data_IF_694881604206
#
_entry.id   IF_694881604206
#
_cell.length_a   1.000
_cell.length_b   1.000
_cell.length_c   1.000
_cell.angle_alpha   90.00
_cell.angle_beta   90.00
_cell.angle_gamma   90.00
#
_symmetry.space_group_name_H-M   'P 1'
#
loop_
_entity.id
_entity.type
_entity.pdbx_description
1 polymer ?
#
# COMPACT_ATOMS: atom_id res chain seq x y z
N UNK A 1 -3.09 18.60 -6.51
CA UNK A 1 -4.42 18.21 -7.84
C UNK A 1 -4.00 17.74 -8.77
N UNK A 2 -4.29 16.58 -9.02
CA UNK A 2 -4.08 15.29 -10.07
C UNK A 2 -4.65 16.06 -11.57
N UNK A 3 -3.65 15.18 -12.03
CA UNK A 3 -4.34 16.13 -13.74
C UNK A 3 -5.71 14.68 -13.59
N UNK A 4 -6.35 16.01 -14.85
CA UNK A 4 -7.99 15.12 -14.80
C UNK A 4 -8.00 13.45 -15.60
N UNK A 5 -6.80 13.47 -16.38
CA UNK A 5 -6.65 11.97 -16.84
C UNK A 5 -5.99 11.16 -15.78
N UNK A 6 -5.05 11.60 -14.59
CA UNK A 6 -4.60 11.23 -13.36
C UNK A 6 -5.99 10.37 -12.96
N UNK A 7 -6.55 11.45 -12.32
CA UNK A 7 -7.79 11.15 -11.46
C UNK A 7 -8.86 10.51 -12.17
N UNK A 8 -8.92 10.16 -13.82
CA UNK A 8 -9.55 9.08 -14.83
C UNK A 8 -9.06 7.77 -14.59
N UNK A 9 -7.91 7.85 -14.64
CA UNK A 9 -7.28 5.82 -14.45
C UNK A 9 -7.88 5.59 -13.08
N UNK A 10 -7.34 6.21 -11.97
CA UNK A 10 -7.87 6.38 -10.51
C UNK A 10 -9.37 5.53 -10.55
N UNK A 11 -10.11 6.35 -11.19
CA UNK A 11 -11.50 6.39 -10.81
C UNK A 11 -12.34 4.90 -12.15
N UNK A 12 -11.70 5.13 -12.79
CA UNK A 12 -11.48 3.59 -14.37
C UNK A 12 -11.40 2.66 -13.17
N UNK A 13 -9.88 2.38 -12.52
CA UNK A 13 -9.12 1.35 -11.96
C UNK A 13 -10.55 0.93 -10.44
N UNK A 14 -10.84 1.77 -10.08
CA UNK A 14 -12.11 1.56 -9.12
C UNK A 14 -13.15 0.68 -9.66
N UNK A 15 -14.08 1.51 -10.98
CA UNK A 15 -14.80 0.88 -11.20
C UNK A 15 -14.61 -0.92 -11.34
N UNK A 16 -13.15 -0.78 -12.31
CA UNK A 16 -13.13 -2.35 -12.85
C UNK A 16 -12.74 -3.09 -11.41
N UNK A 17 -12.19 -2.87 -10.43
CA UNK A 17 -12.16 -3.36 -8.61
C UNK A 17 -13.92 -3.94 -8.76
N UNK A 18 -14.49 -2.96 -9.09
CA UNK A 18 -16.17 -3.13 -8.92
C UNK A 18 -16.98 -4.50 -9.52
N UNK A 19 -16.30 -4.43 -11.19
CA UNK A 19 -17.01 -5.06 -11.72
C UNK A 19 -16.34 -6.54 -12.18
N UNK A 20 -15.04 -6.43 -11.22
CA UNK A 20 -14.34 -7.73 -11.88
C UNK A 20 -14.04 -8.55 -10.26
N UNK A 21 -14.59 -8.07 -9.19
CA UNK A 21 -14.90 -8.74 -7.97
C UNK A 21 -15.74 -9.84 -8.07
N UNK A 22 -14.36 -11.10 -7.19
CA UNK A 22 -14.81 -12.36 -7.44
C UNK A 22 -16.67 -12.37 -7.06
N UNK A 23 -17.44 -13.77 -7.25
CA UNK A 23 -18.26 -14.48 -7.14
C UNK A 23 -18.57 -14.57 -5.05
N UNK A 24 -17.40 -15.09 -4.74
CA UNK A 24 -17.07 -15.13 -3.37
C UNK A 24 -16.58 -13.32 -2.12
N UNK A 25 -16.38 -12.68 -3.25
CA UNK A 25 -16.26 -11.19 -2.66
C UNK A 25 -17.68 -10.24 -2.91
N UNK A 26 -18.48 -10.09 -1.68
CA UNK A 26 -19.19 -9.12 -1.62
C UNK A 26 -18.56 -7.69 -1.81
N UNK A 27 -18.05 -7.04 -1.41
CA UNK A 27 -17.15 -5.78 -1.65
C UNK A 27 -15.95 -5.96 -2.42
N UNK A 28 -15.24 -4.92 -3.20
CA UNK A 28 -14.07 -5.00 -3.70
C UNK A 28 -13.17 -4.65 -2.60
N UNK A 29 -11.53 -5.24 -2.51
CA UNK A 29 -10.73 -4.55 -2.23
C UNK A 29 -10.45 -3.39 -1.80
N UNK A 30 -10.22 -2.79 -0.48
CA UNK A 30 -10.16 -1.25 -0.53
C UNK A 30 -9.41 -0.46 -1.11
N UNK A 31 -9.46 0.17 -1.30
CA UNK A 31 -8.89 1.43 -1.79
C UNK A 31 -8.97 2.64 -0.99
N UNK A 32 -7.44 3.14 -1.14
CA UNK A 32 -7.31 4.24 -0.40
C UNK A 32 -6.77 6.07 -1.38
N UNK A 33 -7.17 6.83 -1.72
CA UNK A 33 -6.42 7.78 -2.39
C UNK A 33 -5.89 8.58 -1.05
N UNK A 34 -4.83 8.43 -1.89
CA UNK A 34 -3.76 9.52 -0.86
C UNK A 34 -3.41 11.07 -1.80
N UNK A 35 -3.59 12.30 -0.54
CA UNK A 35 -2.94 13.55 -1.18
C UNK A 35 -2.44 14.26 -0.25
N UNK A 36 -1.37 14.88 -0.76
CA UNK A 36 -0.58 15.73 -0.58
C UNK A 36 0.79 15.29 0.44
N UNK A 37 1.21 15.51 1.69
CA UNK A 37 2.74 15.33 1.73
C UNK A 37 2.70 13.68 1.46
N UNK A 38 1.93 12.90 2.19
CA UNK A 38 1.92 11.37 2.27
C UNK A 38 1.68 10.59 0.47
N UNK A 39 1.14 11.42 -0.23
CA UNK A 39 1.30 11.40 -2.22
C UNK A 39 2.50 11.62 -2.55
N UNK A 40 3.38 12.80 -1.69
CA UNK A 40 4.94 12.90 -2.19
C UNK A 40 5.78 11.76 -1.93
N UNK A 41 5.06 11.10 -1.10
CA UNK A 41 6.17 9.58 -0.19
C UNK A 41 6.14 8.47 -0.60
N UNK A 42 4.48 8.59 -0.91
CA UNK A 42 4.09 6.83 -1.21
C UNK A 42 3.59 6.80 -2.03
N UNK A 43 2.72 7.23 -2.95
CA UNK A 43 2.03 7.25 -4.40
C UNK A 43 1.13 7.96 -4.29
N UNK A 44 -0.08 7.94 -4.86
CA UNK A 44 -1.24 8.26 -5.01
C UNK A 44 -2.66 7.16 -4.74
N UNK A 45 -2.08 6.39 -4.82
CA UNK A 45 -3.00 5.02 -4.17
C UNK A 45 -2.56 4.22 -3.40
N UNK A 46 -3.20 3.74 -2.22
CA UNK A 46 -3.22 2.49 -1.59
C UNK A 46 -4.06 1.57 -1.84
N UNK A 47 -3.89 -0.02 -2.10
CA UNK A 47 -4.92 -0.71 -2.46
C UNK A 47 -4.38 -1.69 -1.21
N UNK A 48 -5.52 -2.80 -1.36
CA UNK A 48 -5.64 -4.26 -0.29
C UNK A 48 -5.77 -5.22 -1.68
N UNK A 49 -5.19 -6.46 -1.91
CA UNK A 49 -6.02 -7.18 -2.76
C UNK A 49 -5.61 -8.84 -1.73
N UNK A 50 -6.45 -8.85 -1.23
CA UNK A 50 -6.45 -10.23 -0.36
C UNK A 50 -5.61 -9.73 0.91
N UNK A 51 -4.61 -10.33 1.44
CA UNK A 51 -3.84 -10.34 2.71
C UNK A 51 -2.64 -9.44 2.11
N UNK A 52 -2.43 -9.01 1.10
CA UNK A 52 -1.68 -8.22 0.79
C UNK A 52 -1.30 -6.73 -0.16
N UNK A 53 -0.64 -5.80 0.59
CA UNK A 53 -0.90 -4.30 0.26
C UNK A 53 0.27 -3.90 -0.84
N UNK A 54 -0.06 -2.87 -1.15
CA UNK A 54 -0.13 -2.34 -2.78
C UNK A 54 0.02 -0.58 -2.66
N UNK A 55 1.09 -0.22 -3.01
CA UNK A 55 1.13 1.59 -2.94
C UNK A 55 1.23 1.62 -4.59
N UNK A 56 0.47 2.58 -5.57
CA UNK A 56 0.93 2.77 -6.78
C UNK A 56 0.94 4.33 -6.76
N UNK A 57 2.02 4.79 -7.67
CA UNK A 57 1.98 6.06 -8.16
C UNK A 57 1.35 6.18 -9.51
N UNK A 58 0.39 6.78 -9.93
CA UNK A 58 -0.92 6.80 -10.94
C UNK A 58 -0.01 7.95 -12.06
N UNK A 59 -0.10 6.69 -13.02
CA UNK A 59 0.17 8.03 -14.31
C UNK A 59 -0.86 8.16 -15.53
N UNK A 60 -1.41 8.89 -16.39
CA UNK A 60 -2.04 8.39 -17.59
C UNK A 60 -1.40 7.56 -18.21
N UNK A 61 -0.43 7.94 -18.48
CA UNK A 61 0.31 7.02 -19.72
C UNK A 61 1.39 6.36 -19.30
N UNK A 62 2.24 5.68 -19.99
CA UNK A 62 3.50 5.48 -19.58
C UNK A 62 4.50 6.31 -19.95
N UNK A 63 4.47 7.16 -20.55
CA UNK A 63 5.06 8.01 -21.06
C UNK A 63 4.99 9.24 -19.84
N UNK A 64 4.07 9.38 -18.93
CA UNK A 64 3.97 10.14 -17.96
C UNK A 64 4.71 10.24 -16.87
N UNK A 65 5.50 8.40 -16.61
CA UNK A 65 6.12 8.38 -15.69
C UNK A 65 7.44 9.19 -15.36
N UNK A 66 7.80 10.14 -16.67
CA UNK A 66 9.11 10.53 -16.65
C UNK A 66 9.07 11.53 -15.46
N UNK A 67 8.01 12.28 -15.53
CA UNK A 67 7.35 13.67 -14.31
C UNK A 67 8.14 13.08 -12.90
N UNK A 68 7.70 11.90 -12.50
CA UNK A 68 9.08 11.24 -11.66
C UNK A 68 10.13 12.39 -11.18
N UNK A 69 10.92 12.51 -12.26
CA UNK A 69 12.59 13.00 -12.51
C UNK A 69 12.12 14.34 -12.80
N UNK A 70 11.11 14.77 -13.85
CA UNK A 70 11.44 15.76 -15.00
C UNK A 70 10.38 16.86 -14.57
N UNK A 71 9.40 16.29 -13.93
CA UNK A 71 9.03 17.96 -13.04
C UNK A 71 9.66 19.32 -13.19
N UNK A 72 9.83 20.10 -14.08
CA UNK A 72 10.31 21.51 -14.05
C UNK A 72 10.12 22.60 -12.39
N UNK A 73 11.04 22.99 -12.13
CA UNK A 73 10.86 24.03 -11.32
C UNK A 73 11.32 25.22 -12.23
N UNK A 74 10.26 26.07 -12.67
CA UNK A 74 10.75 27.26 -13.21
C UNK A 74 10.93 28.40 -12.25
N UNK A 75 11.09 28.60 -11.46
CA UNK A 75 12.17 29.51 -10.47
C UNK A 75 13.50 29.06 -10.49
N UNK A 76 13.65 27.91 -10.46
CA UNK A 76 15.18 27.57 -10.25
C UNK A 76 15.52 26.78 -11.59
N UNK A 77 14.65 27.18 -12.33
CA UNK A 77 15.37 26.52 -13.85
C UNK A 77 16.12 25.05 -14.64
N UNK A 78 15.62 24.32 -13.25
CA UNK A 78 16.15 23.20 -12.92
C UNK A 78 14.85 21.60 -13.21
N UNK A 79 15.20 20.47 -13.42
CA UNK A 79 14.44 19.53 -13.46
C UNK A 79 14.13 19.26 -11.60
N UNK A 80 12.81 19.14 -10.95
CA UNK A 80 12.87 18.88 -9.61
C UNK A 80 12.13 17.81 -9.42
N UNK A 81 13.14 16.24 -9.15
CA UNK A 81 12.73 15.51 -9.33
C UNK A 81 11.74 15.23 -7.57
N UNK A 82 10.82 14.33 -7.68
CA UNK A 82 9.92 14.21 -6.61
C UNK A 82 10.57 13.44 -5.54
N UNK A 83 9.88 13.70 -4.44
CA UNK A 83 10.88 13.13 -2.92
C UNK A 83 10.92 11.95 -3.11
N UNK A 84 9.79 10.95 -3.67
CA UNK A 84 9.81 10.04 -3.79
C UNK A 84 10.96 8.96 -4.26
N UNK A 85 10.70 9.43 -5.73
CA UNK A 85 11.93 9.28 -6.46
C UNK A 85 13.75 9.32 -5.95
N UNK A 86 13.57 10.55 -5.58
CA UNK A 86 14.82 10.81 -4.50
C UNK A 86 15.03 9.81 -3.40
N UNK A 87 13.96 9.37 -2.32
CA UNK A 87 14.29 8.65 -1.81
C UNK A 87 14.88 7.02 -2.19
N UNK A 88 14.10 6.57 -3.24
CA UNK A 88 14.32 5.55 -3.92
C UNK A 88 16.46 5.71 -4.42
N UNK A 89 16.46 6.98 -5.00
CA UNK A 89 17.87 6.69 -5.53
C UNK A 89 18.47 6.76 -4.60
N UNK A 90 18.58 7.73 -3.02
CA UNK A 90 19.16 7.46 -1.72
C UNK A 90 19.18 5.68 -1.33
N UNK A 91 18.41 4.65 -1.45
CA UNK A 91 18.61 3.60 -1.34
C UNK A 91 19.41 2.82 -2.13
N UNK A 92 19.24 3.15 -3.48
CA UNK A 92 20.69 2.84 -4.24
C UNK A 92 21.69 3.32 -4.58
N UNK A 93 21.86 4.49 -3.67
CA UNK A 93 23.09 5.01 -3.26
C UNK A 93 23.82 4.08 -2.00
N UNK A 94 22.89 3.70 -1.19
CA UNK A 94 23.29 3.17 0.03
C UNK A 94 23.87 1.80 -0.26
N UNK A 95 23.15 0.94 -1.25
CA UNK A 95 23.30 -0.24 -1.94
C UNK A 95 25.05 0.03 -2.69
N UNK A 96 24.75 1.01 -3.35
CA UNK A 96 26.03 1.08 -4.30
C UNK A 96 27.81 1.18 -3.19
N UNK A 97 27.37 2.47 -1.95
CA UNK A 97 28.25 2.17 -1.08
C UNK A 97 28.59 0.82 -0.23
N UNK A 98 27.68 -0.18 0.04
CA UNK A 98 27.87 -0.72 0.55
C UNK A 98 28.86 -2.28 0.12
N UNK A 99 29.45 -1.56 -1.24
CA UNK A 99 30.43 -2.08 -1.94
C UNK A 99 31.78 -1.70 -1.38
N UNK A 100 33.03 -1.79 -1.65
CA UNK A 100 33.85 -1.65 -1.91
C UNK A 100 34.45 -1.20 -3.31
N UNK A 101 35.72 -0.73 -3.53
CA UNK A 101 36.07 -0.22 -5.22
C UNK A 101 36.27 -1.63 -6.03
N UNK A 102 36.83 -2.64 -5.46
CA UNK A 102 37.12 -3.95 -5.89
C UNK A 102 35.21 -4.54 -6.25
N UNK A 103 34.97 -5.02 -5.54
CA UNK A 103 33.55 -4.90 -5.31
C UNK A 103 33.23 -6.05 -4.19
N UNK A 104 34.06 -6.03 -3.44
CA UNK A 104 33.72 -6.53 -2.50
C UNK A 104 32.63 -6.17 -1.29
N UNK A 105 31.91 -6.70 -0.57
CA UNK A 105 30.76 -6.15 0.67
C UNK A 105 31.82 -5.85 1.98
N UNK A 106 31.81 -4.28 1.87
CA UNK A 106 31.73 -3.60 2.99
C UNK A 106 31.27 -3.70 4.33
N UNK A 107 29.57 -3.36 4.04
CA UNK A 107 28.98 -3.42 5.06
C UNK A 107 27.79 -4.16 4.56
N UNK A 108 27.57 -5.45 4.92
CA UNK A 108 26.97 -6.45 4.99
C UNK A 108 25.53 -6.17 5.35
N UNK A 109 25.17 -5.26 6.44
CA UNK A 109 24.00 -4.95 7.42
C UNK A 109 23.08 -3.94 6.45
N UNK A 110 24.35 -2.78 5.92
CA UNK A 110 23.31 -1.73 5.03
C UNK A 110 23.54 -2.38 3.26
N UNK A 111 24.06 -3.57 3.26
CA UNK A 111 23.68 -4.04 1.97
C UNK A 111 22.36 -5.01 1.72
N UNK A 112 22.07 -5.90 2.98
CA UNK A 112 20.87 -6.14 3.95
C UNK A 112 19.68 -5.84 3.34
N UNK A 113 19.76 -4.29 4.48
CA UNK A 113 19.08 -3.20 4.48
C UNK A 113 18.14 -2.75 3.13
N UNK A 114 19.08 -2.31 2.16
CA UNK A 114 18.75 -1.77 1.00
C UNK A 114 18.05 -3.08 -0.03
N UNK A 115 18.72 -4.39 -0.53
CA UNK A 115 18.10 -5.20 -0.89
C UNK A 115 16.65 -5.56 -0.74
N UNK A 116 16.18 -5.33 0.62
CA UNK A 116 15.18 -5.93 1.99
C UNK A 116 14.76 -4.64 1.13
N UNK A 117 14.78 -3.07 1.16
CA UNK A 117 14.14 -1.86 0.40
C UNK A 117 13.29 -2.35 -0.84
N UNK A 118 14.58 -2.60 -1.64
CA UNK A 118 14.14 -2.81 -3.22
C UNK A 118 13.49 -3.99 -3.54
N UNK A 119 13.49 -5.26 -2.69
CA UNK A 119 12.86 -6.13 -3.42
C UNK A 119 11.30 -5.90 -2.33
N UNK A 120 11.12 -5.04 -1.59
CA UNK A 120 9.95 -4.91 -0.97
C UNK A 120 9.02 -3.65 -1.96
N UNK A 121 10.29 -2.82 -2.44
CA UNK A 121 9.47 -1.86 -3.26
C UNK A 121 8.66 -2.43 -4.37
N UNK A 122 9.90 -3.26 -4.95
CA UNK A 122 9.38 -4.11 -6.42
C UNK A 122 8.17 -5.09 -6.14
N UNK A 123 8.09 -5.59 -4.75
CA UNK A 123 6.97 -6.05 -4.94
C UNK A 123 5.09 -5.36 -4.44
N UNK A 124 5.59 -4.70 -4.03
CA UNK A 124 4.38 -3.68 -3.59
C UNK A 124 4.35 -1.83 -4.27
N UNK A 125 5.52 -1.64 -4.44
CA UNK A 125 5.28 -0.22 -5.00
C UNK A 125 5.86 -0.16 -6.64
N UNK A 126 4.47 0.26 -7.28
CA UNK A 126 3.94 0.00 -8.67
C UNK A 126 3.38 1.31 -9.51
N UNK A 127 3.73 1.03 -10.77
CA UNK A 127 3.46 2.61 -11.15
C UNK A 127 1.89 1.91 -12.25
N UNK A 128 0.98 2.56 -12.08
CA UNK A 128 -0.42 2.06 -12.12
C UNK A 128 -0.81 3.27 -13.85
N UNK A 129 -0.96 2.84 -14.68
CA UNK A 129 -1.89 3.76 -15.90
C UNK A 129 -2.11 2.91 -16.85
N UNK A 130 -3.05 3.71 -17.98
CA UNK A 130 -3.61 3.10 -18.90
C UNK A 130 -2.79 2.96 -20.14
N UNK A 131 -2.57 1.86 -20.73
CA UNK A 131 -1.99 1.06 -22.08
C UNK A 131 -3.19 1.73 -23.22
N UNK A 132 -2.84 2.10 -23.91
CA UNK A 132 -3.59 2.41 -25.70
C UNK A 132 -3.64 1.62 -26.20
N UNK A 133 -2.72 0.88 -26.55
CA UNK A 133 -2.26 0.03 -27.89
C UNK A 133 -3.29 -1.19 -26.65
N UNK A 134 -2.56 -1.83 -25.26
CA UNK A 134 -3.66 -3.29 -24.91
C UNK A 134 -5.09 -2.51 -24.90
N UNK A 135 -5.95 -1.59 -24.77
CA UNK A 135 -6.87 -0.92 -23.76
C UNK A 135 -6.99 -1.49 -22.87
N UNK A 136 -5.87 -1.65 -22.21
CA UNK A 136 -6.01 -2.11 -20.81
C UNK A 136 -5.08 -1.49 -19.80
N UNK A 137 -4.92 -1.99 -18.53
CA UNK A 137 -4.29 -1.37 -17.30
C UNK A 137 -3.30 -2.13 -17.48
N UNK A 138 -2.00 -1.68 -16.70
CA UNK A 138 -0.95 -1.83 -16.81
C UNK A 138 -0.33 -1.38 -15.15
N UNK A 139 0.42 -2.30 -14.62
CA UNK A 139 1.04 -2.38 -13.56
C UNK A 139 2.47 -2.35 -14.17
N UNK A 140 3.71 -1.80 -13.34
CA UNK A 140 5.29 -1.76 -13.59
C UNK A 140 5.62 -1.65 -12.33
N UNK A 141 6.47 -2.03 -11.84
CA UNK A 141 7.52 -2.21 -10.36
C UNK A 141 8.06 -0.55 -10.91
N UNK A 142 7.85 0.01 -9.56
CA UNK A 142 8.40 1.77 -9.84
C UNK A 142 10.16 1.76 -10.47
N UNK A 143 10.97 0.82 -9.75
CA UNK A 143 12.09 0.95 -9.99
C UNK A 143 12.31 0.45 -11.55
N UNK A 144 11.16 -0.68 -12.01
CA UNK A 144 11.92 -1.13 -13.53
C UNK A 144 10.97 -0.29 -14.57
N UNK A 145 9.97 0.95 -13.80
CA UNK A 145 9.68 1.63 -14.77
C UNK A 145 10.18 2.81 -14.81
N UNK A 146 11.02 3.17 -13.91
CA UNK A 146 11.93 4.51 -13.52
C UNK A 146 13.02 4.09 -14.67
N UNK A 147 13.76 2.90 -14.46
CA UNK A 147 14.62 2.42 -15.32
C UNK A 147 14.40 2.22 -17.17
N UNK A 148 13.57 2.29 -17.44
CA UNK A 148 12.74 1.77 -18.67
C UNK A 148 12.96 3.57 -19.48
N UNK A 149 12.22 4.38 -18.68
CA UNK A 149 11.89 4.73 -18.91
C UNK A 149 13.56 6.24 -18.96
N UNK A 150 14.26 5.92 -18.41
CA UNK A 150 15.72 6.34 -18.24
C UNK A 150 15.89 7.42 -17.11
N UNK A 151 14.67 7.13 -15.91
CA UNK A 151 15.10 7.86 -15.18
C UNK A 151 16.58 8.04 -14.42
N UNK A 152 17.09 6.38 -13.94
CA UNK A 152 17.96 5.80 -13.55
C UNK A 152 19.70 6.20 -14.46
N UNK A 153 19.14 6.88 -15.00
CA UNK A 153 20.71 6.84 -16.48
C UNK A 153 21.45 8.13 -15.65
N UNK A 154 23.06 7.81 -15.61
CA UNK A 154 23.51 8.64 -15.20
C UNK A 154 23.36 10.10 -15.52
N UNK A 155 23.22 10.78 -17.20
CA UNK A 155 23.46 11.19 -17.58
C UNK A 155 21.13 12.02 -16.88
N UNK A 156 20.72 11.54 -16.62
CA UNK A 156 19.40 12.00 -15.70
C UNK A 156 19.72 12.85 -14.63
N UNK A 157 20.22 11.39 -13.61
CA UNK A 157 20.45 11.40 -12.56
C UNK A 157 21.39 12.85 -11.89
N UNK A 158 22.56 13.21 -13.21
CA UNK A 158 23.26 14.59 -13.38
C UNK A 158 22.81 15.62 -13.38
N UNK A 159 21.41 15.52 -14.50
CA UNK A 159 20.54 17.10 -14.39
C UNK A 159 19.56 17.01 -12.92
N UNK A 160 19.03 16.24 -12.51
CA UNK A 160 19.12 16.03 -11.09
C UNK A 160 19.54 16.37 -10.13
N UNK A 161 21.00 16.54 -10.28
CA UNK A 161 21.82 16.51 -9.00
C UNK A 161 21.95 15.79 -8.17
N UNK A 162 21.57 14.41 -8.85
CA UNK A 162 21.48 12.89 -7.92
C UNK A 162 22.74 12.33 -8.60
N UNK A 163 23.49 11.99 -7.11
CA UNK A 163 24.86 11.26 -7.29
C UNK A 163 24.33 9.57 -6.66
N UNK A 164 24.76 8.61 -7.17
CA UNK A 164 24.47 7.31 -6.99
C UNK A 164 25.90 6.56 -7.01
N UNK A 165 26.40 5.88 -5.66
CA UNK A 165 27.87 5.77 -5.99
C UNK A 165 27.92 4.35 -6.75
N UNK A 166 28.71 3.96 -7.67
CA UNK A 166 28.24 2.65 -8.08
C UNK A 166 27.30 1.80 -8.79
N UNK A 167 26.48 3.27 -9.48
CA UNK A 167 25.46 2.88 -10.55
C UNK A 167 25.36 1.87 -10.93
N UNK A 168 25.99 1.12 -11.50
CA UNK A 168 26.02 -0.09 -12.00
C UNK A 168 26.17 -1.40 -11.05
N UNK A 169 26.73 -0.99 -10.36
CA UNK A 169 26.47 -2.29 -8.99
C UNK A 169 25.10 -2.79 -8.41
N UNK A 170 24.75 -1.12 -8.36
CA UNK A 170 22.99 -0.92 -7.57
C UNK A 170 22.09 -1.58 -8.93
N UNK A 171 21.90 -1.11 -10.29
CA UNK A 171 21.28 -1.80 -10.92
C UNK A 171 21.64 -3.01 -11.77
N UNK A 172 23.05 -3.70 -11.78
CA UNK A 172 22.73 -5.04 -11.40
C UNK A 172 22.09 -5.82 -10.45
N UNK A 173 22.04 -5.11 -9.07
CA UNK A 173 21.25 -6.09 -8.55
C UNK A 173 20.12 -6.03 -8.96
N UNK A 174 19.63 -4.80 -8.92
CA UNK A 174 18.00 -4.45 -9.95
C UNK A 174 18.08 -5.75 -10.97
N UNK A 175 19.35 -6.04 -11.85
CA UNK A 175 18.44 -6.68 -12.79
C UNK A 175 18.64 -8.46 -12.73
N UNK A 176 18.76 -8.73 -10.85
CA UNK A 176 18.60 -9.90 -10.68
C UNK A 176 17.42 -10.17 -10.38
N UNK A 177 16.43 -9.44 -10.46
CA UNK A 177 15.15 -9.20 -9.71
C UNK A 177 14.16 -9.66 -11.35
N UNK A 178 13.00 -9.93 -11.61
CA UNK A 178 12.25 -9.79 -12.69
C UNK A 178 11.10 -9.90 -12.42
N UNK A 179 9.84 -9.90 -13.06
CA UNK A 179 8.54 -10.22 -13.12
C UNK A 179 8.32 -11.76 -13.57
N UNK A 180 7.75 -13.10 -12.76
CA UNK A 180 7.22 -13.98 -13.13
C UNK A 180 5.55 -13.79 -13.88
N UNK A 181 5.00 -14.45 -14.45
CA UNK A 181 3.72 -15.47 -14.80
C UNK A 181 3.88 -17.02 -14.34
N UNK A 182 3.75 -17.34 -13.62
CA UNK A 182 3.18 -18.60 -13.43
C UNK A 182 2.26 -19.21 -14.28
N UNK A 183 2.45 -20.56 -14.95
CA UNK A 183 1.48 -21.25 -15.57
C UNK A 183 0.65 -22.07 -14.21
N UNK A 184 -0.56 -21.70 -14.16
CA UNK A 184 -1.32 -22.78 -13.34
C UNK A 184 -0.75 -24.56 -13.53
N UNK A 185 -0.97 -24.89 -12.24
CA UNK A 185 -1.04 -24.27 -11.21
C UNK A 185 0.19 -24.48 -10.15
N UNK A 186 0.60 -23.28 -9.54
CA UNK A 186 1.80 -23.39 -8.81
C UNK A 186 2.28 -24.19 -8.15
N UNK A 187 2.76 -25.13 -7.95
CA UNK A 187 3.36 -25.89 -7.17
C UNK A 187 3.25 -25.44 -5.33
N UNK A 188 2.47 -25.87 -4.82
CA UNK A 188 2.36 -25.41 -3.00
C UNK A 188 4.33 -26.03 -2.53
N UNK A 189 4.58 -27.42 -3.06
CA UNK A 189 5.68 -27.46 -2.93
C UNK A 189 7.04 -26.86 -3.43
N UNK A 190 8.00 -26.30 -2.20
CA UNK A 190 8.82 -25.68 -2.83
C UNK A 190 10.48 -26.28 -2.94
N UNK A 191 10.64 -27.70 -3.08
CA UNK A 191 11.24 -28.54 -3.97
C UNK A 191 11.08 -28.36 -5.44
N UNK A 192 9.70 -28.31 -5.88
CA UNK A 192 9.84 -28.68 -7.37
C UNK A 192 10.39 -27.21 -8.32
N UNK A 193 10.73 -27.31 -9.65
CA UNK A 193 11.32 -26.36 -10.33
C UNK A 193 9.87 -25.48 -10.78
N UNK A 194 10.60 -24.01 -10.52
CA UNK A 194 9.52 -23.30 -11.33
C UNK A 194 9.03 -23.02 -12.71
N UNK A 195 8.53 -23.13 -13.11
CA UNK A 195 8.17 -22.78 -14.60
C UNK A 195 7.57 -21.56 -14.53
N UNK A 196 7.64 -20.25 -15.01
CA UNK A 196 7.25 -19.21 -14.95
C UNK A 196 7.43 -18.56 -16.48
N UNK A 197 6.84 -17.44 -16.83
CA UNK A 197 7.35 -16.61 -18.07
C UNK A 197 7.27 -15.48 -17.82
N UNK A 198 9.03 -15.04 -18.18
CA UNK A 198 9.04 -13.46 -17.60
C UNK A 198 8.20 -12.83 -18.55
N UNK A 199 7.59 -11.62 -17.54
CA UNK A 199 6.68 -10.60 -17.69
C UNK A 199 6.87 -9.48 -17.88
N UNK A 200 6.82 -8.39 -18.62
CA UNK A 200 7.25 -7.28 -18.14
C UNK A 200 5.80 -6.28 -17.63
N UNK A 201 4.85 -6.11 -17.47
CA UNK A 201 3.91 -5.63 -17.08
C UNK A 201 2.55 -6.56 -16.27
N UNK A 202 2.31 -6.21 -15.66
CA UNK A 202 1.08 -6.68 -14.43
C UNK A 202 -0.43 -6.73 -15.11
N UNK A 203 -1.11 -6.88 -15.33
CA UNK A 203 -2.55 -6.67 -15.18
C UNK A 203 -3.36 -7.03 -14.04
N UNK A 204 -4.17 -5.74 -13.81
CA UNK A 204 -4.76 -6.11 -12.90
C UNK A 204 -5.49 -7.45 -12.06
N UNK A 205 -5.94 -8.26 -13.09
CA UNK A 205 -6.63 -9.51 -12.82
C UNK A 205 -5.11 -10.37 -12.39
N UNK A 206 -3.91 -10.43 -12.58
CA UNK A 206 -2.93 -11.12 -11.99
C UNK A 206 -2.66 -10.92 -10.64
N UNK A 207 -3.13 -9.48 -10.25
CA UNK A 207 -2.61 -9.64 -8.94
C UNK A 207 -3.86 -10.34 -8.00
N UNK A 208 -5.27 -10.56 -8.45
CA UNK A 208 -6.05 -10.75 -8.13
C UNK A 208 -6.29 -12.46 -8.35
N UNK A 209 -5.91 -13.03 -9.12
CA UNK A 209 -5.94 -14.37 -9.01
C UNK A 209 -4.51 -15.06 -8.46
N UNK A 210 -3.34 -14.20 -8.38
CA UNK A 210 -2.34 -14.21 -7.68
C UNK A 210 -1.62 -15.15 -9.21
N UNK A 211 -1.45 -14.68 -10.07
CA UNK A 211 -0.31 -14.91 -11.16
C UNK A 211 0.82 -14.66 -11.46
N UNK A 212 0.83 -13.35 -10.95
CA UNK A 212 2.32 -12.67 -11.31
C UNK A 212 3.22 -12.92 -9.59
N UNK A 213 4.22 -12.92 -9.84
CA UNK A 213 5.01 -12.92 -8.73
C UNK A 213 6.46 -11.99 -9.15
N UNK A 214 7.30 -11.60 -8.11
CA UNK A 214 8.21 -11.53 -8.13
C UNK A 214 9.39 -12.46 -7.84
N UNK A 215 10.41 -12.68 -8.97
CA UNK A 215 11.44 -13.61 -9.00
C UNK A 215 12.80 -12.91 -8.84
N UNK A 216 13.39 -13.45 -7.35
CA UNK A 216 14.67 -12.52 -7.00
C UNK A 216 15.53 -13.90 -7.02
N UNK A 217 16.95 -12.95 -7.42
CA UNK A 217 18.20 -13.83 -7.80
C UNK A 217 17.93 -15.01 -9.28
N UNK A 218 16.66 -14.38 -10.26
CA UNK A 218 16.38 -14.77 -11.83
C UNK A 218 17.73 -15.55 -12.08
N UNK A 219 18.79 -15.37 -12.11
CA UNK A 219 19.74 -15.64 -12.55
C UNK A 219 20.56 -16.90 -11.91
N UNK A 220 20.34 -16.67 -11.00
CA UNK A 220 20.80 -18.29 -9.91
C UNK A 220 20.53 -19.23 -10.32
N UNK A 221 20.61 -20.88 -9.91
CA UNK A 221 20.56 -21.58 -10.02
C UNK A 221 19.12 -22.01 -9.04
N UNK A 222 19.15 -21.45 -8.21
CA UNK A 222 17.63 -21.76 -6.86
C UNK A 222 17.01 -20.10 -6.79
N UNK A 223 16.36 -19.75 -7.81
CA UNK A 223 15.84 -18.62 -8.32
C UNK A 223 14.41 -18.35 -6.60
N UNK A 224 14.10 -17.15 -5.90
CA UNK A 224 13.24 -17.20 -4.96
C UNK A 224 11.84 -16.57 -5.69
N UNK A 225 10.82 -17.22 -5.16
CA UNK A 225 9.68 -16.37 -5.79
C UNK A 225 9.15 -15.47 -4.65
N UNK A 226 8.13 -14.86 -4.73
CA UNK A 226 7.26 -14.55 -3.67
C UNK A 226 5.98 -13.57 -4.46
N UNK A 227 5.29 -13.69 -3.75
CA UNK A 227 3.53 -12.93 -4.20
C UNK A 227 3.60 -11.45 -4.22
N UNK A 228 3.51 -11.00 -5.45
CA UNK A 228 3.89 -9.71 -5.25
C UNK A 228 2.39 -8.68 -4.24
N UNK A 229 2.53 -7.68 -3.65
CA UNK A 229 2.02 -6.75 -2.38
C UNK A 229 2.77 -7.39 -1.44
N UNK A 230 3.01 -6.93 -0.13
CA UNK A 230 3.20 -7.17 0.91
C UNK A 230 2.47 -7.55 1.66
N UNK A 231 2.61 -8.38 2.99
CA UNK A 231 1.91 -8.78 4.28
C UNK A 231 1.71 -7.49 5.01
N UNK A 232 1.36 -7.75 5.58
CA UNK A 232 0.84 -6.15 6.93
C UNK A 232 2.58 -5.65 7.17
N UNK A 233 3.03 -6.05 8.06
CA UNK A 233 4.11 -6.07 9.39
C UNK A 233 5.15 -5.88 7.96
N UNK A 234 5.56 -6.64 6.83
CA UNK A 234 6.45 -6.25 5.53
C UNK A 234 5.88 -4.49 5.28
N UNK A 235 4.78 -4.49 5.02
CA UNK A 235 4.05 -3.21 4.44
C UNK A 235 4.35 -2.12 5.06
N UNK A 236 3.75 -2.36 6.67
CA UNK A 236 4.39 -1.11 7.80
C UNK A 236 5.91 -0.75 7.49
N UNK A 237 6.98 -1.96 8.04
CA UNK A 237 8.30 -1.99 7.64
C UNK A 237 8.55 -0.87 6.88
N UNK A 238 8.01 -1.01 5.18
CA UNK A 238 8.52 -0.76 4.15
C UNK A 238 8.20 1.13 4.07
N UNK A 239 6.93 1.27 4.56
CA UNK A 239 6.17 2.23 4.73
C UNK A 239 7.04 3.40 6.07
N UNK A 240 7.39 2.89 6.80
CA UNK A 240 8.46 3.45 8.00
C UNK A 240 9.23 3.73 7.20
N UNK A 241 10.48 3.22 6.30
CA UNK A 241 11.73 3.48 6.03
C UNK A 241 10.88 4.47 4.80
N UNK A 242 10.16 4.40 4.01
CA UNK A 242 9.94 5.14 3.24
C UNK A 242 10.06 6.80 3.52
N UNK A 243 8.93 6.52 4.54
CA UNK A 243 8.90 8.24 5.55
C UNK A 243 9.91 8.70 6.45
N UNK A 244 11.25 8.07 6.40
CA UNK A 244 12.30 8.43 7.07
C UNK A 244 11.71 8.59 8.95
N UNK A 245 10.23 7.35 8.69
CA UNK A 245 10.05 7.46 10.68
C UNK A 245 9.36 8.23 10.87
N UNK A 246 8.70 9.51 9.81
CA UNK A 246 7.95 10.76 9.65
C UNK A 246 6.33 9.85 9.15
N UNK A 247 5.89 10.87 10.90
CA UNK A 247 4.50 10.55 10.18
C UNK A 247 3.67 11.62 9.60
N UNK A 248 3.14 11.37 8.52
CA UNK A 248 2.33 12.39 8.07
C UNK A 248 0.49 12.28 7.79
N UNK A 249 0.40 13.54 7.86
CA UNK A 249 -1.45 13.80 8.04
C UNK A 249 -1.60 13.56 6.45
N UNK A 250 -2.87 12.27 6.36
CA UNK A 250 -3.30 11.71 5.34
C UNK A 250 -4.92 12.00 5.51
N UNK A 251 -5.43 12.80 4.53
CA UNK A 251 -7.20 12.95 4.32
C UNK A 251 -7.60 11.61 3.55
N UNK A 252 -8.08 10.87 4.26
CA UNK A 252 -8.86 9.73 3.72
C UNK A 252 -10.11 10.06 3.17
N UNK A 253 -10.69 9.64 2.28
CA UNK A 253 -12.01 9.14 2.29
C UNK A 253 -12.70 7.86 1.74
N UNK A 254 -13.40 7.14 2.80
CA UNK A 254 -13.58 6.15 3.05
C UNK A 254 -14.88 5.46 2.50
N UNK A 255 -15.36 4.89 1.77
CA UNK A 255 -16.60 3.91 1.52
C UNK A 255 -16.77 2.52 2.75
N UNK A 256 -17.76 2.56 3.39
CA UNK A 256 -18.17 1.10 3.97
C UNK A 256 -18.95 0.37 3.22
N UNK A 257 -18.76 -0.94 3.12
CA UNK A 257 -19.76 -2.12 2.92
C UNK A 257 -20.65 -1.89 3.21
N UNK A 258 -21.86 -0.97 3.67
CA UNK A 258 -22.94 -0.48 4.03
C UNK A 258 -22.95 1.08 3.07
N UNK A 259 -22.48 1.01 2.15
CA UNK A 259 -22.11 2.11 1.48
C UNK A 259 -22.02 4.16 2.25
N UNK A 260 -22.12 3.84 3.40
CA UNK A 260 -21.77 5.10 4.25
C UNK A 260 -20.41 5.83 3.39
N UNK A 261 -20.07 6.72 3.52
CA UNK A 261 -18.82 7.25 3.14
C UNK A 261 -18.13 8.09 4.26
N UNK A 262 -17.00 8.03 4.74
CA UNK A 262 -16.37 8.80 5.97
C UNK A 262 -14.95 9.02 5.51
N UNK A 263 -15.00 10.80 6.07
CA UNK A 263 -13.96 10.98 5.61
C UNK A 263 -13.06 11.21 7.26
N UNK A 264 -11.43 10.74 7.11
CA UNK A 264 -10.84 10.17 8.02
C UNK A 264 -9.51 11.09 8.19
N UNK A 265 -8.77 11.77 8.84
CA UNK A 265 -7.62 12.31 8.45
C UNK A 265 -6.68 11.18 9.29
N UNK A 266 -6.21 10.49 8.64
CA UNK A 266 -5.25 9.03 9.43
C UNK A 266 -3.77 9.52 8.87
N UNK A 267 -3.04 9.24 10.24
CA UNK A 267 -1.01 9.66 10.21
C UNK A 267 -0.88 8.81 9.27
N UNK A 268 0.10 8.28 8.71
CA UNK A 268 0.97 7.88 7.92
C UNK A 268 1.22 6.55 8.72
N UNK A 269 1.54 6.79 10.04
CA UNK A 269 1.98 5.65 10.92
C UNK A 269 0.76 4.64 11.45
N UNK A 270 -0.37 5.62 11.21
CA UNK A 270 -2.41 4.87 11.25
C UNK A 270 -2.63 4.75 10.61
N UNK A 271 -2.26 4.57 9.13
CA UNK A 271 -2.83 3.98 7.81
C UNK A 271 -2.97 2.77 8.16
N UNK A 272 -2.15 2.24 8.59
CA UNK A 272 -2.30 0.92 9.25
C UNK A 272 -3.69 0.64 10.13
N UNK A 273 -3.44 1.35 10.91
CA UNK A 273 -4.52 1.20 12.32
C UNK A 273 -6.18 1.38 11.26
N UNK A 274 -6.33 1.91 10.49
CA UNK A 274 -7.29 2.21 9.39
C UNK A 274 -7.97 1.26 8.64
N UNK A 275 -7.19 0.25 8.09
CA UNK A 275 -7.09 -0.92 7.65
C UNK A 275 -7.49 -1.94 8.23
N UNK A 276 -6.70 -1.95 9.68
CA UNK A 276 -7.21 -3.23 10.97
C UNK A 276 -8.74 -2.67 11.63
N UNK A 277 -8.99 -1.38 11.27
CA UNK A 277 -10.84 -1.11 11.55
C UNK A 277 -11.38 -1.17 10.89
N UNK A 278 -11.09 -1.35 9.63
CA UNK A 278 -11.80 -2.11 8.43
C UNK A 278 -11.86 -3.50 7.99
N UNK A 279 -10.90 -4.18 8.72
CA UNK A 279 -10.55 -5.55 8.13
C UNK A 279 -11.57 -6.59 8.93
N UNK A 280 -11.46 -6.25 10.24
CA UNK A 280 -12.84 -7.14 10.61
C UNK A 280 -14.44 -7.20 10.21
N UNK A 281 -14.59 -6.32 9.67
CA UNK A 281 -15.99 -5.70 9.14
C UNK A 281 -15.86 -6.48 7.37
N UNK A 282 -14.92 -7.14 6.83
CA UNK A 282 -14.72 -7.52 5.66
C UNK A 282 -14.64 -8.97 6.20
N UNK A 283 -14.42 -9.89 6.88
CA UNK A 283 -14.18 -11.80 6.86
C UNK A 283 -15.19 -11.78 7.85
N UNK A 284 -16.11 -12.08 7.52
CA UNK A 284 -17.21 -13.13 8.17
C UNK A 284 -16.53 -13.67 9.59
N UNK A 285 -15.23 -14.55 9.29
CA UNK A 285 -15.16 -15.28 11.03
C UNK A 285 -13.66 -14.39 11.24
N UNK A 286 -13.32 -13.94 11.34
CA UNK A 286 -12.23 -13.23 11.90
C UNK A 286 -13.05 -12.90 13.38
N UNK A 287 -12.07 -13.50 14.62
CA UNK A 287 -11.84 -13.89 16.04
C UNK A 287 -11.77 -12.32 16.38
N UNK A 288 -12.62 -11.77 17.46
CA UNK A 288 -12.71 -10.64 17.78
C UNK A 288 -11.56 -10.56 18.42
N UNK A 289 -10.41 -9.69 18.11
CA UNK A 289 -9.54 -9.87 19.23
C UNK A 289 -9.51 -9.25 20.66
N UNK A 290 -10.50 -8.85 20.77
CA UNK A 290 -11.22 -8.81 22.39
C UNK A 290 -12.02 -9.57 23.16
N UNK A 291 -12.30 -10.87 22.22
CA UNK A 291 -12.46 -11.96 22.98
C UNK A 291 -11.21 -12.37 24.39
N UNK A 292 -11.37 -11.59 25.29
CA UNK A 292 -10.57 -12.64 26.45
C UNK A 292 -11.38 -13.33 26.97
N UNK A 293 -10.59 -14.52 27.59
CA UNK A 293 -11.24 -15.73 28.19
C UNK A 293 -11.59 -15.24 29.14
N UNK A 294 -13.10 -15.76 29.97
CA UNK A 294 -13.70 -15.36 31.17
C UNK A 294 -12.53 -15.84 32.35
N UNK A 295 -12.71 -15.16 33.08
CA UNK A 295 -12.08 -15.36 34.41
C UNK A 295 -10.96 -15.10 35.00
N UNK A 296 -10.36 -13.96 35.65
CA UNK A 296 -9.54 -13.07 36.57
C UNK A 296 -9.91 -11.88 36.99
N UNK A 297 -10.12 -11.70 38.28
CA UNK A 297 -10.59 -10.57 38.59
C UNK A 297 -9.26 -9.66 38.92
N UNK A 298 -8.65 -8.47 38.39
CA UNK A 298 -7.85 -7.75 39.15
C UNK A 298 -8.62 -6.27 39.19
N UNK A 299 -8.77 -5.71 40.47
CA UNK A 299 -9.45 -4.32 41.24
C UNK A 299 -8.26 -3.39 40.69
N UNK A 300 -8.64 -2.40 40.10
CA UNK A 300 -8.10 -1.03 40.14
C UNK A 300 -9.05 0.00 40.71
N UNK A 301 -8.45 0.72 41.57
CA UNK A 301 -9.36 1.36 42.45
C UNK A 301 -9.51 2.94 41.78
N UNK A 302 -10.82 3.32 41.84
CA UNK A 302 -11.59 4.70 41.51
C UNK A 302 -11.14 5.45 42.40
N UNK A 303 -10.49 6.85 42.20
CA UNK A 303 -9.93 8.23 43.37
C UNK A 303 -11.18 8.83 43.38
N UNK A 304 -11.92 9.15 44.10
CA UNK A 304 -13.47 10.15 44.00
C UNK A 304 -12.76 11.60 44.32
N UNK A 305 -14.01 12.79 44.20
CA UNK A 305 -14.63 13.60 45.18
C UNK A 305 -15.40 14.58 44.45
N UNK A 306 -16.72 14.27 44.99
CA UNK A 306 -18.33 15.12 45.05
C UNK A 306 -17.55 16.27 46.24
N UNK A 307 -18.00 17.56 46.30
CA UNK A 307 -19.02 17.44 47.13
C UNK A 307 -20.47 18.19 46.40
N UNK A 308 -21.94 17.62 45.91
CA UNK A 308 -23.00 17.24 46.83
C UNK A 308 -23.71 18.54 47.80
N UNK A 309 -24.75 18.91 47.29
CA UNK A 309 -25.95 19.15 48.21
C UNK A 309 -27.11 19.92 47.27
N UNK A 310 -28.41 19.95 47.27
CA UNK A 310 -29.05 19.29 48.16
C UNK A 310 -30.70 19.04 47.64
N UNK A 311 -31.22 17.80 47.72
CA UNK A 311 -33.00 17.40 48.05
C UNK A 311 -33.34 17.92 49.60
N UNK A 312 -34.81 18.26 49.55
CA UNK A 312 -35.76 17.48 49.98
C UNK A 312 -37.01 17.38 49.03
N UNK A 313 -37.45 16.09 48.76
CA UNK A 313 -38.28 15.22 49.38
C UNK A 313 -40.20 15.80 48.94
N UNK A 314 -40.93 14.74 49.06
CA UNK A 314 -41.90 13.90 48.09
C UNK A 314 -43.41 14.32 48.23
N UNK A 315 -43.84 13.83 47.88
CA UNK A 315 -45.39 13.39 47.61
C UNK A 315 -46.76 13.51 48.33
N UNK A 316 -48.42 13.56 47.93
CA UNK A 316 -48.53 12.78 47.25
C UNK A 316 -49.74 12.87 46.50
N UNK A 317 -49.97 11.27 46.04
CA UNK A 317 -51.59 11.24 45.90
C UNK A 317 -52.37 11.81 44.43
N UNK A 318 -52.93 10.60 43.58
CA UNK A 318 -54.20 10.08 43.60
C UNK A 318 -54.29 9.17 42.53
N UNK A 319 -54.54 7.96 43.07
CA UNK A 319 -55.87 7.03 42.62
C UNK A 319 -55.73 6.89 41.28
N UNK A 320 -56.06 5.69 40.23
CA UNK A 320 -57.36 5.56 39.61
C UNK A 320 -56.75 4.46 38.25
N UNK A 321 -56.66 3.15 38.46
CA UNK A 321 -56.71 2.27 37.49
C UNK A 321 -58.10 1.79 37.52
N UNK A 322 -58.84 0.95 36.75
CA UNK A 322 -58.93 1.02 35.19
C UNK A 322 -59.99 0.34 34.94
N UNK A 323 -60.72 0.49 33.33
CA UNK A 323 -62.24 -0.36 32.96
C UNK A 323 -61.84 -0.54 31.49
N UNK A 324 -61.36 -1.90 31.01
CA UNK A 324 -61.95 -2.27 29.71
C UNK A 324 -63.03 -2.29 29.73
N UNK A 325 -63.67 -2.65 28.61
CA UNK A 325 -64.64 -3.29 27.80
C UNK A 325 -64.39 -3.18 26.33
N UNK A 326 -63.95 -4.46 25.99
CA UNK A 326 -65.12 -5.47 25.34
C UNK A 326 -65.19 -5.36 24.01
N UNK A 327 -64.88 -5.81 22.87
CA UNK A 327 -65.34 -6.77 21.62
C UNK A 327 -66.73 -5.64 21.33
N UNK A 328 -66.98 -6.21 19.64
CA UNK A 328 -67.94 -5.96 19.11
C UNK A 328 -67.95 -5.81 17.76
N UNK A 329 -67.84 -6.61 16.33
CA UNK A 329 -68.30 -6.51 15.24
C UNK A 329 -69.23 -5.79 14.81
N UNK A 330 -69.30 -4.80 14.07
CA UNK A 330 -69.75 -5.13 12.17
C UNK A 330 -68.89 -3.77 11.52
#
# INVERSE_FOLDING_TARGET
>A
MARLAESSVVIAFRDWQWLNRTADATVPPLMIVMEGNPESMLGDLQISAGERFFLFEVKSTEDTICEEWNKWDYKKQIPKPKVLFTKHCQILDDLGKSYSANGTVKNAATLEEALNFINFSIACHHFLYWNEVTSHFQIEPYYFGCERKNGLSTAQLKKCQIAINKLSFALNELDTNELGASLSPPSQDDSLPIYYTSIRFIQPEMLNDRSARLITEANSKNPLWQFLGLPFEEFDSYVQQLCGGTSYKTNCVLLSSSGKIFAHIVDTIDLLTLIKAIRPRMLPDAPDPNSSPSGAKKHIHRATRRPQADKPKPDPSLNGKPKQKSSGLS
#
